data_IF_558872342729
#
_entry.id   IF_558872342729
#
_cell.length_a   1.000
_cell.length_b   1.000
_cell.length_c   1.000
_cell.angle_alpha   90.00
_cell.angle_beta   90.00
_cell.angle_gamma   90.00
#
_symmetry.space_group_name_H-M   'P 1'
#
loop_
_entity.id
_entity.type
_entity.pdbx_description
1 polymer ?
#
# COMPACT_ATOMS: atom_id res chain seq x y z
N UNK A 1 15.70 6.91 -1.28
CA UNK A 1 14.15 5.73 -1.71
C UNK A 1 13.39 7.14 -2.35
N UNK A 2 13.45 6.79 -3.34
CA UNK A 2 12.27 7.55 -4.37
C UNK A 2 11.29 6.65 -4.74
N UNK A 3 9.88 7.51 -5.30
CA UNK A 3 8.92 6.49 -5.40
C UNK A 3 9.13 6.60 -7.13
N UNK A 4 8.45 5.41 -7.75
CA UNK A 4 8.09 5.09 -9.43
C UNK A 4 6.39 4.63 -9.47
N UNK A 5 5.77 5.50 -9.84
CA UNK A 5 4.11 5.37 -10.26
C UNK A 5 4.05 4.85 -11.85
N UNK A 6 3.50 3.72 -11.92
CA UNK A 6 3.23 2.81 -13.07
C UNK A 6 1.68 2.90 -13.17
N UNK A 7 1.41 4.33 -13.83
CA UNK A 7 0.11 4.11 -14.23
C UNK A 7 -0.04 4.39 -15.82
N UNK A 8 -1.28 3.91 -16.63
CA UNK A 8 -2.04 4.44 -17.51
C UNK A 8 -2.27 6.19 -17.57
N UNK A 9 -1.49 6.26 -18.73
CA UNK A 9 -1.92 7.93 -19.00
C UNK A 9 -3.37 7.72 -19.84
N UNK A 10 -4.67 7.79 -19.34
CA UNK A 10 -5.28 7.97 -20.73
C UNK A 10 -5.11 9.66 -21.32
N UNK A 11 -4.08 9.52 -21.95
CA UNK A 11 -4.62 10.76 -22.40
C UNK A 11 -5.83 10.10 -23.81
N UNK A 12 -6.67 11.63 -23.59
CA UNK A 12 -7.66 11.34 -24.54
C UNK A 12 -7.73 11.06 -25.83
N UNK A 13 -8.76 10.41 -26.60
CA UNK A 13 -8.18 9.95 -28.16
C UNK A 13 -7.74 11.33 -29.26
N UNK A 14 -6.31 11.12 -29.53
CA UNK A 14 -6.30 11.30 -31.16
C UNK A 14 -4.81 11.58 -31.37
N UNK A 15 -3.64 11.46 -30.69
CA UNK A 15 -2.08 11.37 -30.64
C UNK A 15 -1.29 10.63 -29.96
N UNK A 16 -1.89 10.25 -28.68
CA UNK A 16 -0.94 10.31 -27.47
C UNK A 16 -0.37 8.24 -27.77
N UNK A 17 0.96 7.82 -27.40
CA UNK A 17 1.27 6.62 -27.18
C UNK A 17 0.34 5.22 -26.52
N UNK A 18 -0.53 4.42 -27.49
CA UNK A 18 -0.91 3.39 -26.46
C UNK A 18 -0.71 2.88 -24.93
N UNK A 19 -1.50 2.74 -23.99
CA UNK A 19 -1.11 2.18 -22.80
C UNK A 19 -0.25 1.44 -22.32
N UNK A 20 -0.02 0.32 -23.11
CA UNK A 20 1.09 -0.65 -23.48
C UNK A 20 2.14 -0.02 -23.95
N UNK A 21 2.76 0.64 -24.79
CA UNK A 21 3.87 1.54 -24.87
C UNK A 21 3.82 2.33 -23.99
N UNK A 22 3.35 2.93 -22.88
CA UNK A 22 3.79 3.68 -21.83
C UNK A 22 4.24 2.80 -20.48
N UNK A 23 3.33 1.62 -20.77
CA UNK A 23 3.87 0.85 -19.31
C UNK A 23 5.20 0.08 -19.94
N UNK A 24 5.79 -0.11 -21.31
CA UNK A 24 7.15 -0.51 -21.90
C UNK A 24 7.90 -0.03 -21.10
N UNK A 25 8.10 1.88 -21.82
CA UNK A 25 8.69 2.61 -21.79
C UNK A 25 9.29 2.72 -20.50
N UNK A 26 8.15 2.63 -19.43
CA UNK A 26 8.58 3.29 -17.94
C UNK A 26 8.82 1.67 -16.90
N UNK A 27 8.74 0.48 -17.93
CA UNK A 27 9.38 -0.44 -17.46
C UNK A 27 10.75 -0.65 -17.44
N UNK A 28 11.34 -0.04 -18.89
CA UNK A 28 12.48 -0.22 -19.48
C UNK A 28 13.38 1.15 -18.26
N UNK A 29 12.49 1.61 -18.48
CA UNK A 29 13.42 3.31 -17.28
C UNK A 29 13.66 2.54 -16.08
N UNK A 30 12.50 1.89 -15.32
CA UNK A 30 12.69 1.35 -13.98
C UNK A 30 13.80 0.54 -13.67
N UNK A 31 13.56 -0.54 -14.72
CA UNK A 31 14.71 -1.77 -14.60
C UNK A 31 16.08 -1.23 -14.59
N UNK A 32 16.46 -0.55 -15.68
CA UNK A 32 17.70 0.87 -16.10
C UNK A 32 18.14 0.87 -14.82
N UNK A 33 17.15 1.55 -13.68
CA UNK A 33 17.75 2.42 -12.50
C UNK A 33 17.79 1.46 -11.24
N UNK A 34 17.21 0.07 -11.09
CA UNK A 34 16.85 -1.26 -10.39
C UNK A 34 18.56 -1.84 -10.56
N UNK A 35 19.08 -2.16 -11.55
CA UNK A 35 20.10 -2.74 -12.30
C UNK A 35 21.80 -1.47 -11.85
N UNK A 36 21.01 -0.40 -12.18
CA UNK A 36 22.20 0.76 -10.91
C UNK A 36 22.25 0.62 -9.71
N UNK A 37 22.03 -0.08 -8.93
CA UNK A 37 21.66 -0.44 -7.81
C UNK A 37 20.40 0.86 -6.82
N UNK A 38 19.56 1.42 -7.88
CA UNK A 38 19.08 2.71 -7.06
C UNK A 38 18.17 2.20 -5.94
N UNK A 39 17.77 2.37 -4.61
CA UNK A 39 16.18 1.99 -4.12
C UNK A 39 15.47 2.52 -4.69
N UNK A 40 14.63 1.75 -4.96
CA UNK A 40 13.26 2.15 -5.31
C UNK A 40 11.99 1.70 -4.80
N UNK A 41 10.68 3.22 -4.50
CA UNK A 41 9.15 1.49 -4.08
C UNK A 41 8.94 2.07 -5.72
N UNK A 42 8.31 1.11 -6.15
CA UNK A 42 7.42 0.75 -7.77
C UNK A 42 5.98 1.05 -7.24
N UNK A 43 5.31 2.01 -7.14
CA UNK A 43 4.16 1.53 -7.10
C UNK A 43 3.24 1.22 -8.37
N UNK A 44 2.73 0.27 -8.29
CA UNK A 44 2.20 -0.02 -9.68
C UNK A 44 0.55 0.15 -9.37
N UNK A 45 -0.08 1.06 -10.28
CA UNK A 45 -1.72 1.10 -10.22
C UNK A 45 -2.48 -0.38 -10.47
N UNK A 46 -3.62 -0.29 -9.65
CA UNK A 46 -4.15 -2.29 -9.47
C UNK A 46 -4.65 -2.28 -11.02
N UNK A 47 -5.27 -1.16 -12.19
CA UNK A 47 -4.90 -1.62 -13.29
C UNK A 47 -4.07 -1.97 -14.02
N UNK A 48 -2.92 -1.85 -14.04
CA UNK A 48 -1.65 -1.96 -14.46
C UNK A 48 -0.70 -3.42 -14.35
N UNK A 49 -1.06 -4.37 -13.12
CA UNK A 49 -0.66 -5.16 -12.19
C UNK A 49 -0.49 -6.30 -13.10
N UNK A 50 -1.30 -6.54 -14.14
CA UNK A 50 -1.34 -8.05 -14.64
C UNK A 50 -0.50 -7.65 -16.12
N UNK A 51 -0.50 -6.59 -16.85
CA UNK A 51 0.34 -5.92 -17.56
C UNK A 51 1.87 -5.91 -17.67
N UNK A 52 2.24 -5.33 -16.42
CA UNK A 52 3.05 -5.05 -15.97
C UNK A 52 4.05 -6.50 -15.76
N UNK A 53 3.44 -7.61 -14.69
CA UNK A 53 3.78 -9.02 -14.46
C UNK A 53 3.66 -9.71 -15.79
N UNK A 54 3.14 -9.41 -16.63
CA UNK A 54 3.61 -10.37 -17.76
C UNK A 54 4.94 -9.73 -18.66
N UNK A 55 5.19 -8.46 -18.53
CA UNK A 55 6.52 -7.75 -19.14
C UNK A 55 7.34 -8.47 -18.15
N UNK A 56 7.16 -8.54 -16.96
CA UNK A 56 8.36 -9.24 -16.08
C UNK A 56 8.03 -10.79 -16.19
N UNK A 57 7.35 -11.05 -16.82
CA UNK A 57 7.45 -12.88 -17.20
C UNK A 57 8.75 -13.20 -18.77
N UNK A 58 8.24 -11.88 -19.74
CA UNK A 58 8.97 -11.82 -20.75
C UNK A 58 9.87 -11.70 -20.34
N UNK A 59 10.88 -11.03 -19.72
CA UNK A 59 12.20 -10.81 -19.10
C UNK A 59 13.19 -11.28 -18.03
N UNK A 60 13.52 -12.70 -18.60
CA UNK A 60 13.59 -13.79 -17.71
C UNK A 60 14.80 -13.26 -16.45
N UNK A 61 14.80 -13.71 -15.45
CA UNK A 61 15.39 -13.13 -14.31
C UNK A 61 14.91 -11.41 -14.16
N UNK A 62 14.25 -10.64 -14.54
CA UNK A 62 13.77 -9.29 -14.28
C UNK A 62 13.18 -9.65 -12.68
N UNK A 63 12.46 -10.04 -12.24
CA UNK A 63 11.82 -10.51 -11.40
C UNK A 63 12.53 -10.39 -10.09
N UNK A 64 14.09 -10.69 -10.16
CA UNK A 64 15.18 -10.56 -9.16
C UNK A 64 15.81 -9.27 -8.71
N UNK A 65 15.02 -8.03 -9.63
CA UNK A 65 15.75 -6.94 -8.90
C UNK A 65 14.93 -6.19 -7.97
N UNK A 66 14.08 -6.97 -7.62
CA UNK A 66 12.81 -6.63 -6.92
C UNK A 66 13.46 -7.40 -5.36
N UNK A 67 13.77 -6.59 -4.49
CA UNK A 67 13.82 -7.07 -2.69
C UNK A 67 12.79 -7.97 -2.29
N UNK A 68 11.69 -6.87 -2.78
CA UNK A 68 10.04 -7.96 -2.47
C UNK A 68 8.62 -7.11 -3.27
N UNK A 69 7.84 -8.16 -2.92
CA UNK A 69 6.65 -7.69 -3.68
C UNK A 69 5.48 -7.32 -2.86
N UNK A 70 4.79 -6.11 -2.25
CA UNK A 70 4.41 -5.92 -0.85
C UNK A 70 2.69 -6.03 -2.05
N UNK A 71 1.79 -7.13 -2.15
CA UNK A 71 0.51 -6.87 -2.49
C UNK A 71 -0.75 -6.56 -1.22
N UNK A 72 -1.22 -5.16 -1.19
CA UNK A 72 -2.26 -4.63 -0.33
C UNK A 72 -3.32 -5.56 -0.63
N UNK A 73 -4.04 -6.44 -0.20
CA UNK A 73 -5.25 -6.92 0.41
C UNK A 73 -7.10 -6.11 1.17
N UNK A 74 -7.80 -5.84 0.52
CA UNK A 74 -9.12 -5.50 1.44
C UNK A 74 -9.90 -6.58 0.96
N UNK A 75 -10.79 -6.71 2.51
CA UNK A 75 -11.70 -7.22 2.58
C UNK A 75 -12.97 -7.58 1.31
N UNK A 76 -13.05 -6.56 0.63
CA UNK A 76 -14.10 -6.47 -0.68
C UNK A 76 -13.68 -7.60 -1.53
N UNK A 77 -14.98 -8.62 -1.88
CA UNK A 77 -14.29 -9.85 -3.04
C UNK A 77 -14.12 -9.36 -4.29
N UNK A 78 -13.97 -8.15 -4.98
CA UNK A 78 -13.38 -8.09 -6.21
C UNK A 78 -11.72 -7.73 -5.69
N UNK A 79 -11.44 -7.21 -4.71
CA UNK A 79 -10.30 -6.74 -4.43
C UNK A 79 -9.19 -8.22 -3.91
N UNK A 80 -10.17 -8.82 -3.01
CA UNK A 80 -9.36 -10.29 -3.04
C UNK A 80 -8.99 -11.42 -3.91
N UNK A 81 -10.08 -10.83 -4.92
CA UNK A 81 -9.87 -12.12 -6.43
C UNK A 81 -8.52 -11.44 -7.13
N UNK A 82 -8.67 -10.12 -6.76
CA UNK A 82 -7.43 -9.69 -7.54
C UNK A 82 -6.20 -9.57 -7.13
N UNK A 83 -5.86 -9.70 -5.71
CA UNK A 83 -5.02 -9.83 -5.08
C UNK A 83 -4.43 -11.65 -5.30
N UNK A 84 -5.52 -12.39 -5.09
CA UNK A 84 -5.31 -13.99 -5.33
C UNK A 84 -4.17 -14.15 -6.32
N UNK A 85 -4.92 -13.78 -7.38
CA UNK A 85 -4.52 -13.33 -8.99
C UNK A 85 -3.15 -13.13 -9.33
N UNK A 86 -3.17 -12.01 -8.22
CA UNK A 86 -1.09 -11.52 -8.35
C UNK A 86 -0.09 -11.89 -7.69
N UNK A 87 -0.86 -12.40 -6.31
CA UNK A 87 0.10 -13.79 -5.44
C UNK A 87 0.90 -14.77 -6.82
N UNK A 88 -0.63 -15.48 -7.19
CA UNK A 88 -0.57 -17.02 -7.83
C UNK A 88 0.54 -16.66 -9.08
N UNK A 89 0.26 -15.19 -9.94
CA UNK A 89 0.84 -14.48 -10.88
C UNK A 89 2.60 -14.33 -10.72
N UNK A 90 2.95 -14.16 -9.42
CA UNK A 90 4.41 -13.79 -9.13
C UNK A 90 4.61 -15.09 -8.48
N UNK A 91 3.92 -16.19 -8.06
CA UNK A 91 4.24 -17.31 -7.42
C UNK A 91 4.90 -18.30 -9.34
N UNK A 92 4.16 -17.98 -10.10
CA UNK A 92 4.46 -18.56 -11.29
C UNK A 92 5.68 -17.88 -12.05
N UNK A 93 5.78 -16.81 -11.63
CA UNK A 93 7.45 -15.84 -12.30
C UNK A 93 8.19 -16.79 -10.98
N UNK A 94 8.30 -17.42 -10.57
CA UNK A 94 9.41 -18.17 -9.50
C UNK A 94 9.56 -17.09 -8.32
N UNK A 95 8.70 -16.31 -7.97
CA UNK A 95 8.97 -15.42 -7.00
C UNK A 95 9.10 -16.34 -5.61
N UNK A 96 10.52 -16.22 -4.71
CA UNK A 96 10.37 -16.60 -3.94
C UNK A 96 8.96 -16.81 -3.04
N UNK A 97 8.38 -17.27 -2.10
CA UNK A 97 7.55 -17.09 -1.34
C UNK A 97 7.75 -16.03 -0.32
N UNK A 98 9.51 -15.87 0.19
CA UNK A 98 9.91 -15.17 1.53
C UNK A 98 9.81 -13.94 0.65
N UNK A 99 9.48 -13.36 -0.67
CA UNK A 99 9.67 -12.27 -1.23
C UNK A 99 8.49 -11.43 -1.75
N UNK A 100 7.33 -12.15 -1.21
CA UNK A 100 5.87 -12.10 -1.51
C UNK A 100 4.86 -11.62 -0.25
N UNK A 101 4.88 -10.49 -0.03
CA UNK A 101 4.22 -10.28 1.48
C UNK A 101 3.16 -9.73 1.23
N UNK A 102 2.12 -9.75 1.76
CA UNK A 102 0.78 -9.86 2.11
C UNK A 102 0.54 -8.60 3.07
N UNK A 103 -0.05 -7.30 2.45
CA UNK A 103 -0.61 -6.35 3.46
C UNK A 103 -2.14 -6.33 3.45
N UNK A 104 -2.99 -6.68 4.96
CA UNK A 104 -4.48 -6.81 5.42
C UNK A 104 -4.89 -5.49 5.56
N UNK A 105 -5.32 -4.44 4.56
CA UNK A 105 -5.64 -3.49 4.76
C UNK A 105 -7.35 -2.93 4.37
N UNK A 106 -7.46 -2.15 5.06
CA UNK A 106 -8.96 -1.66 5.70
C UNK A 106 -9.64 -2.35 6.89
N UNK A 107 -8.75 -3.08 7.54
CA UNK A 107 -9.76 -4.26 8.72
C UNK A 107 -10.26 -3.93 9.28
N UNK A 108 -11.72 -3.61 9.08
CA UNK A 108 -12.62 -3.35 10.32
C UNK A 108 -12.52 -4.11 11.48
N UNK A 109 -11.84 -3.82 12.16
CA UNK A 109 -11.19 -4.64 13.88
C UNK A 109 -12.37 -4.61 14.85
N UNK A 110 -12.62 -5.20 15.35
CA UNK A 110 -13.93 -5.74 16.49
C UNK A 110 -13.72 -5.56 17.27
N UNK A 111 -13.48 -4.97 18.26
CA UNK A 111 -12.79 -4.75 20.28
C UNK A 111 -13.14 -6.07 20.66
N UNK A 112 -14.00 -6.06 20.73
CA UNK A 112 -14.68 -7.35 21.32
C UNK A 112 -14.65 -8.96 20.83
N UNK A 113 -13.87 -9.07 19.64
CA UNK A 113 -13.40 -10.15 19.23
C UNK A 113 -12.19 -10.56 19.15
N UNK A 114 -11.74 -11.58 18.86
CA UNK A 114 -10.34 -11.88 18.49
C UNK A 114 -9.76 -11.11 17.37
N UNK A 115 -8.70 -10.93 16.97
CA UNK A 115 -8.21 -10.55 15.66
C UNK A 115 -8.43 -11.66 15.19
N UNK A 116 -7.60 -13.12 14.94
CA UNK A 116 -7.78 -13.70 14.41
C UNK A 116 -9.12 -14.36 13.30
N UNK A 117 -10.03 -14.09 14.76
CA UNK A 117 -11.29 -14.38 14.19
C UNK A 117 -11.67 -13.54 12.65
N UNK A 118 -11.43 -12.02 13.28
CA UNK A 118 -11.68 -11.16 12.34
C UNK A 118 -11.13 -11.04 10.96
N UNK A 119 -10.25 -11.91 11.35
CA UNK A 119 -8.66 -11.63 9.79
C UNK A 119 -9.41 -12.80 9.24
N UNK A 120 -9.88 -13.87 9.84
CA UNK A 120 -9.98 -15.11 9.11
C UNK A 120 -11.79 -14.77 8.56
N UNK A 121 -12.51 -14.08 9.20
CA UNK A 121 -13.50 -13.54 8.79
C UNK A 121 -13.91 -12.70 7.16
N UNK A 122 -13.10 -11.98 7.72
CA UNK A 122 -12.41 -10.80 6.38
C UNK A 122 -11.84 -11.27 4.92
N UNK A 123 -10.48 -12.23 5.18
CA UNK A 123 -9.72 -12.55 4.38
C UNK A 123 -9.25 -14.26 4.51
N UNK A 124 -10.15 -15.10 4.38
CA UNK A 124 -10.44 -16.33 5.11
C UNK A 124 -9.90 -17.15 3.76
N UNK A 125 -10.54 -16.77 2.31
CA UNK A 125 -9.78 -17.37 1.20
C UNK A 125 -8.56 -17.03 0.94
N UNK A 126 -7.47 -16.49 1.33
CA UNK A 126 -6.15 -15.89 1.50
C UNK A 126 -5.43 -16.76 2.21
N UNK A 127 -6.17 -16.91 3.40
CA UNK A 127 -5.39 -18.03 4.72
C UNK A 127 -5.61 -19.73 4.03
N UNK A 128 -6.81 -19.81 3.66
CA UNK A 128 -6.91 -21.03 2.87
C UNK A 128 -5.52 -21.57 1.79
N UNK A 129 -5.74 -20.33 0.96
CA UNK A 129 -4.48 -20.34 -0.23
C UNK A 129 -2.89 -20.64 0.51
N UNK A 130 -2.92 -19.85 1.63
CA UNK A 130 -1.66 -19.63 2.31
C UNK A 130 -1.56 -21.20 2.87
N UNK A 131 -2.51 -21.83 3.26
CA UNK A 131 -1.72 -22.93 4.12
C UNK A 131 -1.89 -24.36 2.61
N UNK A 132 -2.52 -23.95 1.88
CA UNK A 132 -2.33 -24.66 0.76
C UNK A 132 -1.29 -25.21 -0.01
N UNK A 133 -0.99 -23.42 -0.19
CA UNK A 133 0.01 -23.25 -1.41
C UNK A 133 1.45 -22.97 -0.77
N UNK A 134 1.42 -22.35 0.07
CA UNK A 134 3.24 -21.56 1.23
C UNK A 134 3.52 -20.67 0.11
N UNK A 135 3.07 -19.86 -1.20
CA UNK A 135 3.49 -19.07 -2.43
C UNK A 135 3.53 -17.53 -1.83
N UNK A 136 3.20 -17.49 -0.52
CA UNK A 136 4.10 -16.08 -0.05
C UNK A 136 3.53 -15.74 1.51
N UNK A 137 4.10 -14.71 2.25
CA UNK A 137 4.20 -14.81 3.77
C UNK A 137 3.11 -13.58 4.14
N UNK A 138 2.41 -14.51 4.91
CA UNK A 138 1.06 -14.04 5.71
C UNK A 138 1.26 -13.73 6.94
N UNK A 139 1.78 -12.38 7.46
CA UNK A 139 1.99 -12.16 8.88
C UNK A 139 1.11 -11.23 9.28
N UNK A 140 -0.06 -11.82 10.34
CA UNK A 140 -0.95 -10.80 10.80
C UNK A 140 -1.01 -9.61 11.61
N UNK A 141 0.42 -9.54 11.65
CA UNK A 141 1.48 -7.81 12.26
C UNK A 141 0.99 -6.56 11.07
N UNK A 142 1.28 -7.33 9.46
CA UNK A 142 1.26 -6.45 8.59
C UNK A 142 0.10 -6.69 7.97
N UNK A 143 -0.56 -4.99 9.16
CA UNK A 143 -2.35 -5.00 8.85
C UNK A 143 -2.15 -3.28 9.17
N UNK A 144 -2.84 -2.60 8.67
CA UNK A 144 -3.40 -1.44 8.72
C UNK A 144 -5.01 -1.31 8.93
N UNK A 145 -5.99 -1.07 9.50
CA UNK A 145 -7.18 -1.20 10.41
C UNK A 145 -7.63 0.02 9.23
N UNK A 146 -9.17 -0.03 9.21
CA UNK A 146 -9.96 1.33 8.76
C UNK A 146 -9.72 2.37 9.54
N UNK A 147 -9.42 3.36 8.33
CA UNK A 147 -9.42 4.66 9.27
C UNK A 147 -9.50 5.86 8.31
N UNK A 148 -10.74 6.61 8.46
CA UNK A 148 -10.48 8.06 7.96
C UNK A 148 -9.61 8.86 7.36
N UNK A 149 -9.10 8.47 8.28
CA UNK A 149 -7.72 9.38 8.30
C UNK A 149 -6.56 9.64 7.42
N UNK A 150 -6.68 8.82 6.26
CA UNK A 150 -6.08 8.78 5.34
C UNK A 150 -6.90 9.86 4.43
N UNK A 151 -8.41 9.48 3.86
CA UNK A 151 -8.82 10.87 2.94
C UNK A 151 -8.63 11.84 3.31
N UNK A 152 -8.74 12.03 5.20
CA UNK A 152 -8.67 13.38 5.34
C UNK A 152 -7.02 14.35 5.22
N UNK A 153 -5.93 13.39 4.93
CA UNK A 153 -5.09 14.04 5.11
C UNK A 153 -4.66 14.05 3.77
N UNK A 154 -4.98 13.11 2.70
CA UNK A 154 -4.93 13.13 1.20
C UNK A 154 -5.93 14.13 0.92
N UNK A 155 -7.05 15.29 1.04
CA UNK A 155 -7.26 16.32 1.28
C UNK A 155 -7.51 16.89 1.62
N UNK A 156 -5.94 17.20 2.15
CA UNK A 156 -5.23 18.36 3.01
C UNK A 156 -4.03 18.23 2.39
N UNK A 157 -4.00 17.60 1.23
CA UNK A 157 -2.31 17.21 0.81
C UNK A 157 -1.13 17.28 1.73
N UNK A 158 -0.99 16.78 2.71
CA UNK A 158 -0.14 15.94 3.96
C UNK A 158 -0.08 15.16 3.72
N UNK A 159 1.08 13.91 4.68
CA UNK A 159 1.14 12.83 4.81
C UNK A 159 0.64 13.11 6.30
N UNK A 160 0.03 11.37 6.80
CA UNK A 160 -0.13 11.10 8.27
C UNK A 160 1.30 11.42 9.12
N UNK A 161 2.41 11.34 8.69
CA UNK A 161 3.10 11.72 9.15
C UNK A 161 3.62 13.22 9.62
N UNK A 162 3.08 13.83 8.38
CA UNK A 162 3.70 14.88 8.83
C UNK A 162 2.53 16.06 9.26
N UNK A 163 1.13 15.75 9.70
CA UNK A 163 0.18 15.86 10.44
C UNK A 163 0.34 15.34 11.98
N UNK A 164 0.95 14.41 11.93
CA UNK A 164 1.64 13.42 13.55
C UNK A 164 2.75 14.48 13.83
N UNK A 165 3.39 15.29 13.18
CA UNK A 165 4.93 15.20 13.97
C UNK A 165 4.85 17.13 13.28
N UNK A 166 4.32 17.92 13.05
CA UNK A 166 4.53 19.01 12.40
C UNK A 166 4.57 19.96 13.73
N UNK A 167 4.56 19.44 15.27
CA UNK A 167 4.92 20.44 16.44
C UNK A 167 4.04 21.30 16.48
N UNK A 168 2.69 21.23 15.92
CA UNK A 168 1.48 22.26 16.63
C UNK A 168 0.88 21.98 17.24
N UNK A 169 0.64 22.68 18.61
CA UNK A 169 -0.38 22.82 19.67
C UNK A 169 -2.04 23.57 19.00
N UNK A 170 -2.68 22.53 18.46
CA UNK A 170 -3.76 22.92 17.78
C UNK A 170 -4.84 23.38 18.70
N UNK A 171 -4.38 22.33 20.23
CA UNK A 171 -5.57 23.09 21.29
C UNK A 171 -5.43 24.23 22.00
N UNK A 172 -3.76 24.41 22.15
CA UNK A 172 -3.34 25.54 22.42
C UNK A 172 -3.83 26.83 21.72
N UNK A 173 -4.32 26.85 20.35
CA UNK A 173 -4.73 27.72 19.66
C UNK A 173 -6.11 27.69 19.60
N UNK A 174 -6.79 26.46 19.76
CA UNK A 174 -8.44 26.68 19.97
C UNK A 174 -8.40 27.27 20.91
N UNK A 175 -8.18 27.52 22.40
CA UNK A 175 -8.43 28.33 23.29
C UNK A 175 -8.16 29.46 23.12
N UNK A 176 -7.24 30.02 22.23
CA UNK A 176 -7.03 31.57 22.19
C UNK A 176 -7.71 32.06 20.78
N UNK A 177 -8.30 31.08 20.21
CA UNK A 177 -9.40 31.43 19.15
C UNK A 177 -10.07 32.65 19.10
N UNK A 178 -10.15 33.35 18.57
CA UNK A 178 -11.68 34.69 18.27
C UNK A 178 -12.80 34.58 18.05
N UNK A 179 -12.71 34.12 16.83
CA UNK A 179 -13.87 33.59 16.13
C UNK A 179 -13.91 32.31 15.89
N UNK A 180 -16.18 32.16 15.88
CA UNK A 180 -16.41 30.85 15.30
C UNK A 180 -15.53 30.01 14.12
N UNK A 181 -15.49 31.05 13.37
CA UNK A 181 -14.67 29.88 11.69
C UNK A 181 -13.24 29.39 12.23
N UNK A 182 -12.52 30.29 12.73
CA UNK A 182 -11.32 29.71 13.20
C UNK A 182 -11.66 28.52 14.37
N UNK A 183 -12.28 28.85 15.41
CA UNK A 183 -12.19 27.84 16.44
C UNK A 183 -13.04 26.34 15.45
N UNK A 184 -13.83 26.06 14.73
CA UNK A 184 -14.33 25.20 13.81
C UNK A 184 -13.19 24.70 13.05
N UNK A 185 -12.31 25.27 12.17
CA UNK A 185 -11.14 24.80 11.35
C UNK A 185 -10.27 24.45 12.32
N UNK A 186 -9.87 24.73 14.09
CA UNK A 186 -9.09 24.30 14.69
C UNK A 186 -9.65 23.12 15.30
N UNK A 187 -11.39 22.52 16.21
CA UNK A 187 -11.57 21.29 16.29
C UNK A 187 -11.01 20.35 14.96
N UNK A 188 -11.54 20.80 13.68
CA UNK A 188 -10.65 19.83 12.96
C UNK A 188 -9.46 19.55 12.61
N UNK A 189 -8.31 20.35 13.01
CA UNK A 189 -7.51 20.06 12.31
C UNK A 189 -6.74 19.08 13.99
N UNK A 190 -7.34 19.75 15.43
CA UNK A 190 -7.14 18.66 15.76
C UNK A 190 -7.79 16.82 16.24
N UNK A 191 -8.53 17.10 16.09
CA UNK A 191 -9.50 15.55 15.59
C UNK A 191 -8.43 15.04 14.64
N UNK A 192 -8.22 15.76 13.14
CA UNK A 192 -7.20 15.35 12.69
C UNK A 192 -5.36 14.78 12.84
N UNK A 193 -5.04 15.61 13.24
CA UNK A 193 -3.83 15.42 14.35
C UNK A 193 -4.47 14.18 15.38
N UNK A 194 -4.82 14.00 16.23
CA UNK A 194 -5.45 12.70 16.96
C UNK A 194 -5.57 11.25 16.60
N UNK A 195 -6.33 11.60 15.12
CA UNK A 195 -6.44 10.30 14.44
C UNK A 195 -5.41 9.58 13.52
N UNK A 196 -3.93 11.24 13.09
CA UNK A 196 -3.06 10.67 13.01
C UNK A 196 -2.05 10.17 13.66
N UNK A 197 -1.60 10.73 15.21
CA UNK A 197 -0.95 9.92 16.15
C UNK A 197 -1.79 8.52 16.39
N UNK A 198 -3.03 8.36 16.38
CA UNK A 198 -3.25 6.81 16.38
C UNK A 198 -2.75 5.82 15.45
N UNK A 199 -2.75 6.53 14.31
CA UNK A 199 -2.76 4.96 13.34
C UNK A 199 -1.01 5.09 13.38
N UNK A 200 -0.45 5.74 13.42
CA UNK A 200 0.81 6.27 12.88
C UNK A 200 1.40 5.10 13.72
N UNK A 201 1.43 4.68 14.76
CA UNK A 201 2.44 3.41 15.60
C UNK A 201 1.88 2.20 14.76
N UNK A 202 0.78 1.77 14.55
CA UNK A 202 0.16 0.63 14.00
C UNK A 202 0.65 0.88 11.93
N UNK A 203 0.86 1.60 11.57
CA UNK A 203 1.38 1.38 10.14
C UNK A 203 2.39 1.62 10.76
N UNK A 204 3.49 2.07 11.42
CA UNK A 204 5.08 1.81 11.62
C UNK A 204 4.97 -0.40 11.99
N UNK A 205 4.23 -0.65 12.73
CA UNK A 205 4.11 -1.72 13.26
C UNK A 205 4.14 -2.50 11.62
N UNK A 206 2.92 -2.39 11.31
CA UNK A 206 2.90 -2.93 10.06
C UNK A 206 4.21 -2.87 8.79
N UNK A 207 4.84 -1.93 8.60
CA UNK A 207 5.72 -1.77 8.08
C UNK A 207 7.09 -2.78 8.44
N UNK A 208 7.21 -2.94 9.53
CA UNK A 208 8.18 -3.61 10.47
C UNK A 208 7.70 -5.18 10.30
N UNK A 209 6.41 -5.51 10.11
CA UNK A 209 5.87 -6.83 10.15
C UNK A 209 5.99 -6.79 8.39
N UNK A 210 6.01 -6.44 7.53
CA UNK A 210 6.71 -6.90 6.22
C UNK A 210 7.55 -7.14 5.65
N UNK A 211 8.55 -5.99 6.47
CA UNK A 211 10.28 -5.89 6.39
C UNK A 211 10.56 -7.05 6.82
N UNK A 212 10.32 -7.75 7.90
CA UNK A 212 10.79 -8.57 8.48
C UNK A 212 11.65 -9.90 7.43
N UNK A 213 12.43 -10.03 7.54
CA UNK A 213 13.29 -11.11 7.22
C UNK A 213 13.11 -10.76 5.49
N UNK A 214 13.16 -9.68 5.24
CA UNK A 214 13.67 -8.88 3.70
C UNK A 214 14.99 -8.45 3.72
N UNK A 215 16.21 -9.38 2.78
CA UNK A 215 16.96 -8.85 2.66
C UNK A 215 17.17 -7.42 1.79
N UNK A 216 17.32 -6.33 2.27
CA UNK A 216 17.77 -5.03 1.66
C UNK A 216 19.20 -4.81 0.77
#
# INVERSE_FOLDING_TARGET
MSVRQIESINTDDSAGPKVEVMIAARFDELHDDLMRGRDLLVDIGASNVEEYLKRLDGAEGAQEDYACFIVPVEPESKQMKDTIKTIDMLADLGVEPGRIRVLLNKVDLVRSEERELTLRRHFGQLFELHERKRTFELNQDALIPRNDVFTLAAAAGRTIHDIATDGMDYKAQLVDAASAPEKDRLVRLVGLKRKALSIQPLMDQAFTALMAGVDA
#
